data_IF_820610536853
#
_entry.id   IF_820610536853
#
_cell.length_a   1.000
_cell.length_b   1.000
_cell.length_c   1.000
_cell.angle_alpha   90.00
_cell.angle_beta   90.00
_cell.angle_gamma   90.00
#
_symmetry.space_group_name_H-M   'P 1'
#
loop_
_entity.id
_entity.type
_entity.pdbx_description
1 polymer ?
#
# COMPACT_ATOMS: atom_id res chain seq x y z
N UNK A 1 4.44 -30.36 -3.68
CA UNK A 1 5.74 -29.39 -4.36
C UNK A 1 5.39 -29.17 -5.78
N UNK A 2 5.65 -27.95 -5.79
CA UNK A 2 5.85 -27.58 -7.16
C UNK A 2 6.66 -27.87 -8.54
N UNK A 3 6.62 -28.52 -9.14
CA UNK A 3 7.00 -29.32 -9.95
C UNK A 3 7.61 -28.26 -10.75
N UNK A 4 9.09 -28.37 -11.46
CA UNK A 4 9.84 -27.83 -12.20
C UNK A 4 9.74 -27.69 -13.62
N UNK A 5 8.65 -28.43 -13.91
CA UNK A 5 8.09 -28.50 -15.32
C UNK A 5 7.31 -27.46 -15.62
N UNK A 6 6.21 -26.87 -14.30
CA UNK A 6 5.17 -26.09 -14.44
C UNK A 6 6.04 -24.46 -14.32
N UNK A 7 6.16 -23.98 -16.01
CA UNK A 7 6.50 -22.78 -16.06
C UNK A 7 5.37 -21.63 -16.14
N UNK A 8 5.10 -21.03 -15.03
CA UNK A 8 3.58 -20.61 -15.09
C UNK A 8 4.46 -19.59 -14.23
N UNK A 9 3.85 -18.08 -14.52
CA UNK A 9 4.28 -16.85 -14.02
C UNK A 9 4.74 -16.70 -12.70
N UNK A 10 3.66 -17.20 -12.14
CA UNK A 10 3.80 -17.12 -10.54
C UNK A 10 4.73 -17.97 -9.94
N UNK A 11 4.82 -19.26 -10.27
CA UNK A 11 5.98 -19.96 -10.19
C UNK A 11 7.40 -19.18 -10.18
N UNK A 12 7.78 -18.58 -11.52
CA UNK A 12 8.91 -17.70 -11.37
C UNK A 12 8.79 -16.75 -10.46
N UNK A 13 8.06 -15.90 -10.05
CA UNK A 13 7.51 -15.26 -9.42
C UNK A 13 8.15 -15.58 -8.04
N UNK A 14 7.42 -16.75 -7.54
CA UNK A 14 7.99 -16.97 -6.20
C UNK A 14 9.63 -17.61 -5.98
N UNK A 15 9.96 -17.80 -7.17
CA UNK A 15 11.74 -18.42 -7.11
C UNK A 15 12.42 -16.82 -7.16
N UNK A 16 11.76 -16.04 -8.07
CA UNK A 16 12.23 -14.58 -8.29
C UNK A 16 12.56 -13.36 -7.13
N UNK A 17 11.61 -13.79 -6.45
CA UNK A 17 10.93 -12.57 -5.14
C UNK A 17 12.13 -13.03 -3.90
N UNK A 18 12.38 -11.53 -3.34
CA UNK A 18 13.27 -11.47 -2.04
C UNK A 18 11.98 -12.14 -1.03
N UNK A 19 11.92 -13.10 -0.15
CA UNK A 19 11.24 -13.86 0.78
C UNK A 19 11.80 -13.22 2.07
N UNK A 20 12.89 -12.54 2.42
CA UNK A 20 12.75 -11.84 3.96
C UNK A 20 12.42 -10.74 3.51
N UNK A 21 12.98 -9.64 2.58
CA UNK A 21 12.30 -8.31 1.57
C UNK A 21 10.31 -8.31 2.28
N UNK A 22 9.87 -9.49 1.80
CA UNK A 22 8.48 -9.77 1.83
C UNK A 22 8.12 -9.99 2.83
N UNK A 23 8.84 -10.98 4.16
CA UNK A 23 8.49 -11.00 5.15
C UNK A 23 8.65 -9.83 6.48
N UNK A 24 9.63 -8.96 5.99
CA UNK A 24 9.89 -8.03 6.34
C UNK A 24 8.54 -6.94 6.53
N UNK A 25 8.83 -6.90 5.54
CA UNK A 25 7.41 -5.88 4.64
C UNK A 25 6.06 -6.21 5.59
N UNK A 26 5.53 -7.09 5.62
CA UNK A 26 4.56 -8.14 6.26
C UNK A 26 4.38 -7.79 7.57
N UNK A 27 5.75 -8.01 8.29
CA UNK A 27 5.91 -7.75 9.32
C UNK A 27 5.52 -6.08 10.00
N UNK A 28 6.29 -5.56 9.30
CA UNK A 28 6.11 -4.06 9.47
C UNK A 28 4.66 -3.52 9.51
N UNK A 29 4.13 -4.42 8.40
CA UNK A 29 2.28 -4.11 8.27
C UNK A 29 1.35 -4.47 9.54
N UNK A 30 2.14 -5.60 9.93
CA UNK A 30 0.99 -6.01 11.11
C UNK A 30 1.38 -5.25 12.33
N UNK A 31 3.09 -4.57 12.44
CA UNK A 31 3.12 -4.24 13.54
C UNK A 31 2.58 -2.31 13.55
N UNK A 32 2.34 -2.49 12.64
CA UNK A 32 1.51 -1.21 12.23
C UNK A 32 0.31 -0.73 12.66
N UNK A 33 -0.24 -2.30 12.19
CA UNK A 33 -1.93 -2.15 12.25
C UNK A 33 -1.98 -2.37 14.37
N UNK A 34 -1.12 -2.95 14.95
CA UNK A 34 -1.23 -3.06 16.01
C UNK A 34 -0.81 -2.15 17.18
N UNK A 35 0.06 -1.05 16.32
CA UNK A 35 0.67 0.43 17.19
C UNK A 35 -0.64 1.42 16.57
N UNK A 36 -1.82 1.02 15.25
CA UNK A 36 -3.01 1.55 15.28
C UNK A 36 -3.97 1.35 16.03
N UNK A 37 -4.39 -0.04 16.20
CA UNK A 37 -4.82 -0.12 17.43
C UNK A 37 -4.79 0.59 18.83
N UNK A 38 -3.77 0.42 19.30
CA UNK A 38 -3.62 1.26 20.53
C UNK A 38 -3.56 2.49 20.59
N UNK A 39 -3.26 2.90 19.33
CA UNK A 39 -3.15 4.57 19.22
C UNK A 39 -4.71 5.66 18.66
N UNK A 40 -5.56 4.83 18.04
CA UNK A 40 -6.98 4.99 17.52
C UNK A 40 -7.96 5.33 18.71
N UNK A 41 -8.15 4.59 19.79
CA UNK A 41 -8.91 4.76 20.51
C UNK A 41 -8.91 6.60 21.43
N UNK A 42 -7.74 6.97 21.84
CA UNK A 42 -7.70 8.37 22.61
C UNK A 42 -7.94 9.08 21.59
N UNK A 43 -7.43 9.07 20.19
CA UNK A 43 -7.87 9.96 18.19
C UNK A 43 -9.41 9.91 18.31
N UNK A 44 -10.00 9.19 18.36
CA UNK A 44 -11.63 8.85 18.38
C UNK A 44 -12.35 9.53 19.33
N UNK A 45 -11.67 9.26 21.02
CA UNK A 45 -12.51 9.62 21.69
C UNK A 45 -13.16 11.46 21.82
N UNK A 46 -10.97 12.14 21.33
CA UNK A 46 -11.04 13.69 21.10
C UNK A 46 -11.92 13.97 20.00
N UNK A 47 -12.14 12.97 18.98
CA UNK A 47 -12.85 14.00 17.89
C UNK A 47 -14.32 13.40 17.62
N UNK A 48 -15.12 12.66 18.95
CA UNK A 48 -16.16 12.57 18.90
C UNK A 48 -16.60 11.60 18.21
N UNK A 49 -15.88 10.88 17.63
CA UNK A 49 -16.23 9.46 16.82
C UNK A 49 -16.94 8.61 18.10
N UNK A 50 -18.03 8.05 17.88
CA UNK A 50 -18.58 6.82 18.87
C UNK A 50 -17.81 5.62 18.43
N UNK A 51 -17.17 4.75 17.33
CA UNK A 51 -16.66 3.56 17.15
C UNK A 51 -14.95 4.22 17.40
N UNK A 52 -14.67 3.63 18.30
CA UNK A 52 -13.30 3.66 18.73
C UNK A 52 -12.22 3.33 17.40
N UNK A 53 -12.20 2.00 16.67
CA UNK A 53 -11.67 1.16 15.64
C UNK A 53 -11.67 2.14 14.49
N UNK A 54 -12.73 3.00 14.13
CA UNK A 54 -12.89 3.96 12.93
C UNK A 54 -11.49 3.93 11.87
N UNK A 55 -10.75 4.45 12.87
CA UNK A 55 -9.18 4.49 12.23
C UNK A 55 -8.50 3.19 11.83
N UNK A 56 -8.58 2.12 12.61
CA UNK A 56 -7.90 0.42 12.05
C UNK A 56 -8.85 0.20 11.11
N UNK A 57 -10.05 0.14 11.10
CA UNK A 57 -10.84 0.19 9.96
C UNK A 57 -10.57 0.55 8.68
N UNK A 58 -10.57 2.17 8.86
CA UNK A 58 -9.83 2.50 7.34
C UNK A 58 -8.55 2.06 7.01
N UNK A 59 -7.56 2.05 7.91
CA UNK A 59 -6.22 1.85 7.82
C UNK A 59 -5.98 0.33 6.97
N UNK A 60 -7.13 -0.53 7.49
CA UNK A 60 -7.15 -2.12 7.16
C UNK A 60 -7.89 -2.00 5.56
N UNK A 61 -8.75 -1.17 5.57
CA UNK A 61 -9.57 -0.99 4.08
C UNK A 61 -8.58 -0.69 3.20
N UNK A 62 -7.22 0.70 3.06
CA UNK A 62 -6.50 1.01 2.99
C UNK A 62 -5.39 0.51 2.23
N UNK A 63 -5.21 -0.96 2.83
CA UNK A 63 -3.81 -1.74 3.18
C UNK A 63 -4.37 -2.97 1.82
N UNK A 64 -5.90 -3.06 1.89
CA UNK A 64 -6.45 -3.85 0.66
C UNK A 64 -5.58 -3.28 -1.01
N UNK A 65 -5.79 -2.46 -1.43
CA UNK A 65 -5.18 -1.40 -2.76
C UNK A 65 -3.22 -1.60 -2.41
N UNK A 66 -3.22 -1.40 -1.23
CA UNK A 66 -1.66 -1.23 -1.25
C UNK A 66 -0.73 -2.48 -1.25
N UNK A 67 -1.29 -3.43 -0.88
CA UNK A 67 -0.89 -4.87 -0.81
C UNK A 67 -1.21 -5.46 -2.31
N UNK A 68 -2.49 -4.82 -3.01
CA UNK A 68 -2.93 -5.18 -4.85
C UNK A 68 -1.35 -4.63 -5.73
N UNK A 69 -1.10 -3.00 -5.56
CA UNK A 69 -0.03 -2.18 -5.97
C UNK A 69 1.48 -3.24 -5.75
N UNK A 70 1.55 -3.20 -4.47
CA UNK A 70 2.69 -4.10 -4.50
C UNK A 70 3.09 -5.03 -5.27
N UNK A 71 1.90 -5.70 -5.09
CA UNK A 71 1.83 -7.59 -5.57
C UNK A 71 2.16 -6.95 -7.30
N UNK A 72 0.96 -6.50 -7.97
CA UNK A 72 1.27 -6.49 -9.36
C UNK A 72 2.33 -5.80 -10.02
N UNK A 73 2.60 -4.41 -8.89
CA UNK A 73 4.21 -3.54 -9.42
C UNK A 73 5.46 -4.80 -9.43
N UNK A 74 5.52 -5.73 -8.88
CA UNK A 74 6.41 -7.01 -8.80
C UNK A 74 6.20 -7.83 -9.78
N UNK A 75 4.96 -7.98 -10.13
CA UNK A 75 5.15 -8.61 -11.43
C UNK A 75 5.29 -8.06 -12.66
N UNK A 76 5.59 -6.75 -12.99
CA UNK A 76 5.90 -6.07 -13.98
C UNK A 76 7.75 -5.90 -14.64
N UNK A 77 7.66 -6.27 -16.13
CA UNK A 77 9.24 -6.34 -16.66
C UNK A 77 9.88 -4.81 -16.21
N UNK A 78 11.04 -4.78 -16.45
CA UNK A 78 11.84 -3.48 -16.11
C UNK A 78 11.60 -2.74 -17.19
N UNK A 79 11.01 -3.19 -18.35
CA UNK A 79 10.49 -2.06 -19.71
C UNK A 79 9.19 -1.37 -19.31
N UNK A 80 8.31 -2.20 -18.68
CA UNK A 80 7.13 -1.79 -18.22
C UNK A 80 7.12 -0.99 -17.12
N UNK A 81 7.77 -1.22 -16.36
CA UNK A 81 8.32 -0.07 -14.86
C UNK A 81 8.54 1.10 -15.18
N UNK A 82 9.24 1.14 -16.00
CA UNK A 82 9.68 2.75 -16.90
C UNK A 82 9.13 3.52 -17.39
N UNK A 83 8.07 3.16 -17.81
CA UNK A 83 6.79 3.82 -18.60
C UNK A 83 5.77 4.15 -17.96
N UNK A 84 5.35 3.42 -16.86
CA UNK A 84 4.47 3.48 -15.99
C UNK A 84 5.12 4.66 -14.89
N UNK A 85 6.49 4.73 -14.29
CA UNK A 85 7.04 5.26 -13.57
C UNK A 85 6.36 6.61 -14.68
N UNK A 86 7.08 7.11 -15.87
CA UNK A 86 7.06 8.45 -16.04
C UNK A 86 5.30 8.93 -16.49
N UNK A 87 4.60 8.18 -16.39
CA UNK A 87 3.08 8.58 -16.56
C UNK A 87 2.55 8.60 -15.07
N UNK A 88 3.00 7.99 -14.15
CA UNK A 88 2.42 8.03 -12.81
C UNK A 88 3.21 9.25 -12.34
N UNK A 89 4.36 9.54 -12.66
CA UNK A 89 5.26 10.92 -11.94
C UNK A 89 4.18 12.23 -12.89
N UNK A 90 3.94 12.36 -14.06
CA UNK A 90 3.54 13.06 -14.31
C UNK A 90 2.19 13.70 -13.78
N UNK A 91 1.33 12.15 -13.87
CA UNK A 91 0.10 12.16 -13.26
C UNK A 91 0.29 12.79 -11.63
N UNK A 92 1.30 12.46 -10.72
CA UNK A 92 1.36 12.94 -9.35
C UNK A 92 1.71 14.52 -9.22
N UNK A 93 2.88 14.73 -10.26
CA UNK A 93 2.97 16.05 -10.56
C UNK A 93 1.83 17.21 -11.29
N UNK A 94 0.76 17.05 -11.92
CA UNK A 94 -0.59 17.31 -12.20
C UNK A 94 -1.17 17.94 -11.16
N UNK A 95 -1.42 16.48 -10.40
CA UNK A 95 -2.18 16.28 -9.17
C UNK A 95 -1.94 17.08 -7.95
N UNK A 96 -0.37 17.42 -8.18
CA UNK A 96 0.35 18.49 -6.98
C UNK A 96 0.11 19.96 -7.26
N UNK A 97 0.06 19.95 -8.59
CA UNK A 97 -0.52 21.30 -8.77
C UNK A 97 -2.08 21.87 -8.61
N UNK A 98 -2.84 20.99 -8.71
CA UNK A 98 -4.42 20.81 -8.61
C UNK A 98 -4.95 21.22 -7.35
N UNK A 99 -3.75 20.42 -6.17
CA UNK A 99 -4.15 20.77 -4.97
C UNK A 99 -3.75 22.06 -4.58
N UNK A 100 -3.60 23.26 -5.12
CA UNK A 100 -3.32 24.10 -5.21
C UNK A 100 -4.53 25.27 -5.17
N UNK A 101 -5.22 24.71 -6.11
CA UNK A 101 -7.12 25.24 -6.75
C UNK A 101 -7.86 24.56 -6.19
N UNK A 102 -8.07 22.98 -5.91
CA UNK A 102 -9.28 22.48 -5.90
C UNK A 102 -8.82 21.92 -4.29
N UNK A 103 -8.22 22.04 -3.67
CA UNK A 103 -7.49 21.36 -2.45
C UNK A 103 -8.69 21.74 -1.41
N UNK A 104 -9.60 20.97 -0.33
CA UNK A 104 -9.81 20.99 0.88
C UNK A 104 -8.54 21.32 1.77
N UNK A 105 -8.92 23.13 2.58
CA UNK A 105 -8.60 23.32 3.23
C UNK A 105 -8.56 22.62 4.58
N UNK A 106 -7.38 21.58 5.16
CA UNK A 106 -7.78 20.98 6.07
C UNK A 106 -6.26 21.53 7.55
N UNK A 107 -5.72 21.84 7.49
CA UNK A 107 -4.79 22.68 8.41
C UNK A 107 -3.68 23.97 8.27
N UNK A 108 -4.34 24.00 7.45
CA UNK A 108 -3.49 26.15 6.82
C UNK A 108 -2.16 25.47 5.93
#
# INVERSE_FOLDING_TARGET
>A
MMSRADRTVLSEWWWTVDRLLLGTLFTLIIIGIVLCLAASPPVAARLGIADPFHFVNRQVLFLIPAIAVMLFTSFLSPRTIRRVCIVVFLVCLVLLFATLVIGPEVKG
#
